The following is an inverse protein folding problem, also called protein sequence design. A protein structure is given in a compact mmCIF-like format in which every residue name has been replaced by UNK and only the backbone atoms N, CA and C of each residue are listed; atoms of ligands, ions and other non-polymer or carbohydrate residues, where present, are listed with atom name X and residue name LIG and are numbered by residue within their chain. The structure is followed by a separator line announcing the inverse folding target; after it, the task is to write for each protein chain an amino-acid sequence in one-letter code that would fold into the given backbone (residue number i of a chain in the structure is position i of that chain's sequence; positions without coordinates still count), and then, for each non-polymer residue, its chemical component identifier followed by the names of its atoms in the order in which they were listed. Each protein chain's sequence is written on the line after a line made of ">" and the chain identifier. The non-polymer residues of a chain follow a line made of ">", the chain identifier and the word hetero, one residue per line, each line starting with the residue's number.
data_IF_483848596250
#
_entry.id   IF_483848596250
#
_cell.length_a   1.000
_cell.length_b   1.000
_cell.length_c   1.000
_cell.angle_alpha   90.00
_cell.angle_beta   90.00
_cell.angle_gamma   90.00
#
_symmetry.space_group_name_H-M   'P 1'
#
loop_
_entity.id
_entity.type
_entity.pdbx_description
1 polymer ?
#
# COMPACT_ATOMS: atom_id res chain seq x y z
N UNK A 1 17.66 -8.76 15.28
CA UNK A 1 16.37 -9.35 15.30
C UNK A 1 15.92 -9.39 13.67
N UNK A 2 15.87 -10.67 13.02
CA UNK A 2 15.09 -10.46 11.78
C UNK A 2 13.65 -10.15 12.08
N UNK A 3 13.18 -8.97 12.56
CA UNK A 3 11.77 -8.57 12.85
C UNK A 3 11.27 -8.76 10.49
N UNK A 4 11.13 -9.80 10.42
CA UNK A 4 10.08 -10.42 9.03
C UNK A 4 8.58 -10.85 9.09
N UNK A 5 7.73 -10.38 9.28
CA UNK A 5 6.10 -10.85 9.36
C UNK A 5 5.82 -11.73 7.99
N UNK A 6 5.31 -12.60 7.88
CA UNK A 6 4.56 -12.83 7.16
C UNK A 6 3.17 -13.19 7.32
N UNK A 7 2.02 -12.49 6.27
CA UNK A 7 0.96 -12.27 6.21
C UNK A 7 0.63 -13.73 5.24
N UNK A 8 -0.36 -14.28 5.23
CA UNK A 8 -1.38 -15.25 3.98
C UNK A 8 -2.38 -13.85 3.21
N UNK A 9 -2.61 -14.13 2.35
CA UNK A 9 -3.14 -13.36 1.28
C UNK A 9 -4.07 -14.20 0.37
N UNK A 10 -4.92 -14.27 -0.03
CA UNK A 10 -5.33 -14.86 -1.45
C UNK A 10 -5.00 -15.54 -2.35
N UNK A 11 -3.44 -14.83 -2.87
CA UNK A 11 -2.55 -15.36 -3.45
C UNK A 11 -1.15 -15.54 -3.37
N UNK A 12 -1.46 -16.11 -2.14
CA UNK A 12 -0.41 -16.64 -1.14
C UNK A 12 0.16 -15.94 0.04
N UNK A 13 1.74 -15.55 0.23
CA UNK A 13 1.94 -14.88 1.14
C UNK A 13 2.92 -13.41 0.91
N UNK A 14 2.81 -12.33 1.71
CA UNK A 14 3.22 -11.28 1.64
C UNK A 14 4.21 -11.19 2.88
N UNK A 15 5.67 -10.58 2.56
CA UNK A 15 6.50 -10.53 3.11
C UNK A 15 7.02 -9.13 3.77
N UNK A 16 6.81 -8.94 5.38
CA UNK A 16 7.05 -7.36 5.42
C UNK A 16 8.47 -7.37 6.85
N UNK A 17 9.30 -6.81 6.43
CA UNK A 17 10.47 -6.48 7.13
C UNK A 17 10.38 -5.08 7.79
N UNK A 18 9.73 -5.26 9.02
CA UNK A 18 9.55 -4.46 10.21
C UNK A 18 10.87 -3.74 10.53
N UNK A 19 12.11 -4.02 10.39
CA UNK A 19 13.43 -3.51 10.54
C UNK A 19 14.07 -2.55 10.42
N UNK A 20 13.15 -2.60 9.03
CA UNK A 20 13.61 -1.45 7.94
C UNK A 20 12.29 0.10 7.82
N UNK A 21 12.33 0.58 8.65
CA UNK A 21 11.57 1.88 8.51
C UNK A 21 11.20 2.36 7.52
N UNK A 22 12.65 2.83 7.06
CA UNK A 22 12.82 3.79 5.87
C UNK A 22 11.90 2.93 4.90
N UNK A 23 11.97 1.92 4.46
CA UNK A 23 10.53 1.68 3.58
C UNK A 23 9.23 1.87 3.66
N UNK A 24 8.77 2.10 4.87
CA UNK A 24 7.51 2.75 5.14
C UNK A 24 7.32 4.20 4.88
N UNK A 25 8.56 4.58 5.38
CA UNK A 25 8.83 6.47 4.71
C UNK A 25 8.62 6.50 3.56
N UNK A 26 9.18 5.68 3.07
CA UNK A 26 9.41 5.50 1.19
C UNK A 26 7.56 5.49 1.01
N UNK A 27 7.08 4.25 1.42
CA UNK A 27 5.84 3.64 0.75
C UNK A 27 4.78 4.97 0.85
N UNK A 28 4.50 5.35 2.30
CA UNK A 28 4.25 7.00 2.86
C UNK A 28 4.07 7.97 1.61
N UNK A 29 5.12 8.16 1.17
CA UNK A 29 5.61 9.29 0.30
C UNK A 29 5.04 9.06 -0.87
N UNK A 30 5.19 7.42 -1.32
CA UNK A 30 5.10 7.05 -2.92
C UNK A 30 3.27 7.58 -3.04
N UNK A 31 2.77 6.60 -2.20
CA UNK A 31 0.70 7.07 -1.63
C UNK A 31 0.84 8.10 -2.04
N UNK A 32 1.42 9.52 -0.79
CA UNK A 32 0.95 11.12 -1.17
C UNK A 32 1.58 11.52 -2.47
N UNK A 33 2.60 10.66 -3.09
CA UNK A 33 2.79 11.56 -4.39
C UNK A 33 1.91 11.20 -5.52
N UNK A 34 1.87 9.91 -5.50
CA UNK A 34 0.45 9.04 -6.55
C UNK A 34 -0.92 10.20 -6.07
N UNK A 35 -1.69 10.21 -4.84
CA UNK A 35 -2.76 11.46 -4.71
C UNK A 35 -2.12 12.88 -5.01
N UNK A 36 -1.19 13.24 -4.64
CA UNK A 36 -1.06 14.42 -5.12
C UNK A 36 -0.93 15.27 -6.59
N UNK A 37 -0.48 13.59 -7.48
CA UNK A 37 -0.44 13.77 -9.13
C UNK A 37 -1.88 13.48 -9.26
N UNK A 38 -2.50 12.94 -8.92
CA UNK A 38 -4.51 12.15 -9.13
C UNK A 38 -4.87 13.99 -9.00
N UNK A 39 -4.78 14.40 -7.62
CA UNK A 39 -5.19 15.67 -7.46
C UNK A 39 -5.07 16.93 -8.35
N UNK A 40 -3.86 17.37 -8.74
CA UNK A 40 -3.16 17.79 -9.86
C UNK A 40 -3.83 17.82 -11.27
N UNK A 41 -4.00 16.42 -11.40
CA UNK A 41 -4.90 15.96 -12.76
C UNK A 41 -5.93 16.26 -12.92
N UNK A 42 -6.70 16.39 -11.39
CA UNK A 42 -7.72 17.04 -11.60
C UNK A 42 -8.49 18.06 -11.63
N UNK A 43 -7.62 19.05 -11.14
CA UNK A 43 -7.78 20.38 -11.40
C UNK A 43 -8.64 20.94 -12.34
N UNK A 44 -9.81 21.19 -12.31
CA UNK A 44 -10.78 21.44 -13.22
C UNK A 44 -12.30 20.63 -13.02
N UNK A 45 -11.98 19.35 -11.70
CA UNK A 45 -13.08 18.65 -11.23
C UNK A 45 -13.24 18.28 -10.23
N UNK A 46 -14.45 18.59 -9.14
CA UNK A 46 -14.63 18.43 -8.25
C UNK A 46 -14.45 17.39 -7.17
N UNK A 47 -14.33 16.52 -7.66
CA UNK A 47 -14.28 15.02 -7.08
C UNK A 47 -12.57 14.44 -7.70
N UNK A 48 -11.90 13.81 -6.55
CA UNK A 48 -10.90 13.02 -6.28
C UNK A 48 -11.73 11.97 -7.39
N UNK A 49 -11.64 11.65 -8.52
CA UNK A 49 -11.48 10.87 -9.46
C UNK A 49 -10.12 9.50 -8.87
N UNK A 50 -10.94 8.54 -9.00
CA UNK A 50 -9.83 7.60 -8.65
C UNK A 50 -9.43 7.21 -10.26
N UNK A 51 -8.75 7.97 -11.13
CA UNK A 51 -8.00 7.51 -12.19
C UNK A 51 -7.47 6.24 -12.41
N UNK A 52 -7.31 5.41 -14.06
CA UNK A 52 -6.67 4.54 -13.58
C UNK A 52 -5.04 4.83 -13.47
N UNK A 53 -4.50 5.67 -13.60
CA UNK A 53 -2.92 6.14 -13.29
C UNK A 53 -3.18 6.25 -11.76
N UNK A 54 -3.70 6.75 -10.77
CA UNK A 54 -3.38 6.79 -9.74
C UNK A 54 -3.67 5.00 -9.30
N UNK A 55 -4.66 4.51 -9.57
CA UNK A 55 -4.82 2.91 -9.04
C UNK A 55 -3.50 2.23 -9.86
N UNK A 56 -2.91 2.58 -10.83
CA UNK A 56 -1.69 1.82 -11.07
C UNK A 56 -0.14 2.40 -10.51
N UNK A 57 -0.13 3.75 -9.63
CA UNK A 57 0.57 4.31 -9.15
C UNK A 57 0.34 3.90 -7.45
N UNK A 58 -1.11 3.53 -6.93
CA UNK A 58 -1.08 2.89 -5.91
C UNK A 58 -0.33 1.21 -5.77
N UNK A 59 -0.39 0.65 -6.61
CA UNK A 59 -0.15 -0.92 -7.31
C UNK A 59 1.13 -1.34 -6.88
N UNK A 60 1.82 -0.20 -7.73
CA UNK A 60 3.10 0.36 -7.75
C UNK A 60 3.89 -0.13 -6.65
N UNK A 61 3.96 1.09 -5.86
CA UNK A 61 3.95 1.70 -4.71
C UNK A 61 3.87 0.35 -3.68
N UNK A 62 2.91 -0.15 -3.58
CA UNK A 62 2.59 -1.64 -3.18
C UNK A 62 3.91 -2.72 -3.11
N UNK A 63 3.37 -3.05 -4.59
CA UNK A 63 4.99 -4.03 -4.92
C UNK A 63 5.68 -3.47 -4.75
N UNK A 64 6.63 -2.16 -4.96
CA UNK A 64 7.90 -1.70 -4.39
C UNK A 64 8.44 -1.85 -2.54
N UNK A 65 7.20 -2.21 -2.12
CA UNK A 65 7.06 -2.23 -0.29
C UNK A 65 6.53 -3.64 0.15
N UNK A 66 6.56 -4.32 -0.55
CA UNK A 66 6.21 -6.03 0.19
C UNK A 66 6.57 -6.92 -1.11
N UNK A 67 7.02 -6.61 -2.26
CA UNK A 67 7.60 -7.22 -3.14
C UNK A 67 6.91 -7.07 -4.54
N UNK A 68 7.58 -7.38 -5.45
CA UNK A 68 7.05 -7.47 -6.74
C UNK A 68 5.61 -8.56 -6.73
N UNK A 69 4.81 -8.61 -7.67
CA UNK A 69 3.00 -8.77 -7.62
C UNK A 69 2.44 -9.05 -6.05
N UNK A 70 2.97 -8.78 -5.67
CA UNK A 70 2.08 -8.53 -4.73
C UNK A 70 0.71 -7.70 -4.18
N UNK A 71 0.69 -6.84 -4.83
CA UNK A 71 -0.75 -6.39 -5.20
C UNK A 71 -1.66 -7.21 -5.77
N UNK A 72 -1.49 -7.79 -6.95
CA UNK A 72 -2.28 -8.90 -7.68
C UNK A 72 -2.53 -9.81 -6.21
N UNK A 73 -1.69 -10.29 -5.71
CA UNK A 73 -1.91 -11.74 -4.33
C UNK A 73 -2.62 -11.11 -3.22
N UNK A 74 -2.80 -9.65 -2.74
CA UNK A 74 -3.46 -9.24 -1.74
C UNK A 74 -4.66 -8.88 -2.44
N UNK A 75 -4.95 -7.65 -3.56
CA UNK A 75 -5.98 -7.81 -3.68
C UNK A 75 -7.00 -8.24 -5.20
N UNK A 76 -6.24 -8.22 -5.56
CA UNK A 76 -6.64 -9.38 -7.25
C UNK A 76 -6.20 -8.51 -7.97
N UNK A 77 -5.42 -7.68 -7.85
CA UNK A 77 -5.62 -6.99 -9.44
C UNK A 77 -4.09 -6.15 -9.13
N UNK A 78 -3.90 -5.62 -10.62
CA UNK A 78 -2.23 -4.72 -10.19
C UNK A 78 -2.38 -2.99 -10.12
N UNK A 79 -3.82 -3.03 -9.95
CA UNK A 79 -4.25 -1.35 -10.17
C UNK A 79 -5.58 -1.11 -8.61
N UNK A 80 -5.14 -1.59 -7.48
CA UNK A 80 -6.31 -1.34 -6.57
C UNK A 80 -6.75 -0.02 -6.34
N UNK A 81 -7.47 -0.08 -6.16
CA UNK A 81 -8.37 1.31 -5.59
C UNK A 81 -7.98 1.67 -4.45
N UNK A 82 -8.24 3.46 -4.04
CA UNK A 82 -8.46 3.88 -3.15
C UNK A 82 -8.90 2.91 -1.71
N UNK A 83 -9.72 2.93 -2.01
CA UNK A 83 -11.11 1.99 -0.77
C UNK A 83 -10.31 0.99 -0.29
N UNK A 84 -9.69 -0.13 -1.63
CA UNK A 84 -8.85 -1.59 -0.98
C UNK A 84 -7.63 -1.18 -0.20
N UNK A 85 -6.83 0.10 -0.35
CA UNK A 85 -5.98 0.65 -0.09
C UNK A 85 -5.82 0.98 1.52
N UNK A 86 -7.28 1.36 1.59
CA UNK A 86 -7.50 2.02 2.79
C UNK A 86 -8.07 0.61 3.70
N UNK A 87 -9.07 -0.28 3.27
CA UNK A 87 -9.25 -1.66 4.15
C UNK A 87 -7.76 -2.53 4.12
N UNK A 88 -6.81 -2.34 3.12
CA UNK A 88 -5.32 -3.20 3.38
C UNK A 88 -4.99 -2.29 4.98
N UNK A 89 -4.61 -0.97 5.10
CA UNK A 89 -4.37 -0.11 5.99
C UNK A 89 -4.96 -0.55 7.52
N UNK A 90 -6.44 -0.25 7.47
CA UNK A 90 -7.27 -0.49 8.90
C UNK A 90 -6.89 -1.52 9.57
N UNK A 91 -6.86 -2.94 8.32
CA UNK A 91 -6.32 -4.36 9.26
C UNK A 91 -4.92 -4.49 9.44
N UNK A 92 -3.92 -3.93 8.58
CA UNK A 92 -2.45 -4.12 8.20
C UNK A 92 -2.41 -3.03 9.61
N UNK A 93 -2.33 -1.96 10.05
CA UNK A 93 -1.99 -0.58 11.07
C UNK A 93 -1.97 -1.45 12.50
N UNK A 94 -2.89 -2.03 12.70
CA UNK A 94 -3.05 -2.81 13.98
C UNK A 94 -2.43 -3.90 14.50
N UNK A 95 -1.78 -4.74 13.14
CA UNK A 95 -1.23 -6.06 13.16
C UNK A 95 0.03 -5.54 13.48
N UNK A 96 0.84 -3.95 12.52
CA UNK A 96 2.12 -3.73 12.59
C UNK A 96 2.31 -3.30 14.08
N UNK A 97 1.31 -2.72 14.52
CA UNK A 97 1.02 -1.83 15.65
C UNK A 97 0.96 -3.33 17.01
N UNK A 98 0.81 -4.14 16.86
CA UNK A 98 0.87 -5.32 17.93
C UNK A 98 2.52 -5.97 17.63
N UNK A 99 2.79 -6.07 16.46
CA UNK A 99 4.23 -6.47 16.32
C UNK A 99 5.42 -5.86 16.95
N UNK A 100 5.06 -4.19 16.84
CA UNK A 100 6.00 -3.50 17.45
C UNK A 100 5.87 -3.12 18.95
N UNK A 101 5.12 -3.82 19.86
CA UNK A 101 4.86 -3.80 21.42
C UNK A 101 4.58 -2.33 21.15
N UNK A 102 3.60 -1.77 20.25
CA UNK A 102 2.44 -0.63 20.54
C UNK A 102 1.45 -1.13 21.05
N UNK A 103 0.66 -1.34 22.15
CA UNK A 103 -0.30 -1.22 23.06
C UNK A 103 -1.50 -0.63 21.88
#
# INVERSE_FOLDING_TARGET
>A
MKNLKTIKVKGGYIQIDLGNPDKFAKWSKLIEQACIRADKAAAGADERKETPELRSDLGKAFDMTFGRGTSKKTFGTAAPSIGQMEEFFDKFIPLANKWLGGA
#
